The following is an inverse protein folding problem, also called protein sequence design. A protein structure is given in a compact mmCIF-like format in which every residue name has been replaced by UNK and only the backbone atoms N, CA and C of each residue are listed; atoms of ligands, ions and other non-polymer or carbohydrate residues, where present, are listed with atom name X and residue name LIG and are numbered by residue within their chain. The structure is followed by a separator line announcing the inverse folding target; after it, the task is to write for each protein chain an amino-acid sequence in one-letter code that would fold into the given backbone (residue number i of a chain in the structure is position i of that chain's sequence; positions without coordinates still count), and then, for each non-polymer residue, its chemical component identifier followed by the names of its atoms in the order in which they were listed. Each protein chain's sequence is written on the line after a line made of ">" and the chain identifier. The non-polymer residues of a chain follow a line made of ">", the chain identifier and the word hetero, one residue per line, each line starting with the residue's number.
data_IF_199470713422
#
_entry.id   IF_199470713422
#
_cell.length_a   1.000
_cell.length_b   1.000
_cell.length_c   1.000
_cell.angle_alpha   90.00
_cell.angle_beta   90.00
_cell.angle_gamma   90.00
#
_symmetry.space_group_name_H-M   'P 1'
#
loop_
_entity.id
_entity.type
_entity.pdbx_description
1 polymer ?
#
# COMPACT_ATOMS: atom_id res chain seq x y z
N UNK A 1 4.68 19.06 11.02
CA UNK A 1 5.70 19.35 10.04
C UNK A 1 4.75 20.28 8.89
N UNK A 2 5.23 21.42 8.64
CA UNK A 2 4.41 22.52 7.81
C UNK A 2 5.01 22.07 6.17
N UNK A 3 4.14 21.44 5.29
CA UNK A 3 4.31 20.90 3.92
C UNK A 3 4.93 22.07 3.34
N UNK A 4 4.53 23.49 3.36
CA UNK A 4 4.96 24.61 2.76
C UNK A 4 6.35 24.75 3.36
N UNK A 5 6.83 24.73 4.48
CA UNK A 5 8.48 24.99 4.86
C UNK A 5 9.38 23.98 4.14
N UNK A 6 8.60 22.12 4.19
CA UNK A 6 9.32 21.09 3.59
C UNK A 6 9.60 21.26 2.37
N UNK A 7 8.81 22.00 1.61
CA UNK A 7 8.82 22.13 0.02
C UNK A 7 9.31 23.39 -0.35
N UNK A 8 9.66 24.62 0.09
CA UNK A 8 10.66 25.39 0.20
C UNK A 8 12.31 25.26 0.71
N UNK A 9 12.45 24.28 1.55
CA UNK A 9 13.53 24.06 2.08
C UNK A 9 14.29 22.93 1.34
N UNK A 10 13.20 22.12 0.45
CA UNK A 10 13.65 20.66 -1.05
C UNK A 10 13.70 21.93 -2.06
N UNK A 11 13.18 23.09 -2.70
CA UNK A 11 13.42 23.63 -3.26
C UNK A 11 14.78 24.67 -3.47
N UNK A 12 15.08 24.88 -2.43
CA UNK A 12 16.50 25.38 -2.03
C UNK A 12 17.14 24.94 -1.93
N UNK A 13 17.24 23.61 -1.86
CA UNK A 13 18.16 22.69 -1.91
C UNK A 13 18.64 21.88 -3.69
N UNK A 14 18.06 22.26 -3.83
CA UNK A 14 17.36 21.41 -5.60
C UNK A 14 17.87 22.78 -6.78
N UNK A 15 17.14 23.72 -6.20
CA UNK A 15 17.41 25.13 -7.30
C UNK A 15 18.84 25.69 -7.32
N UNK A 16 19.37 25.96 -8.39
CA UNK A 16 20.37 26.81 -8.66
C UNK A 16 20.54 28.50 -8.56
N UNK A 17 19.59 28.28 -8.71
CA UNK A 17 19.05 30.25 -8.71
C UNK A 17 18.44 30.43 -7.41
N UNK A 18 18.52 31.67 -6.79
CA UNK A 18 18.23 31.94 -5.48
C UNK A 18 17.68 33.63 -5.77
N UNK A 19 16.16 33.74 -5.37
CA UNK A 19 15.41 34.85 -5.26
C UNK A 19 14.35 35.10 -6.37
N UNK A 20 13.94 35.36 -7.24
CA UNK A 20 12.89 35.47 -8.22
C UNK A 20 11.30 34.20 -7.83
N UNK A 21 11.53 33.40 -7.75
CA UNK A 21 10.35 32.72 -7.76
C UNK A 21 9.70 32.15 -6.41
N UNK A 22 10.38 32.72 -5.06
CA UNK A 22 9.43 33.07 -4.46
C UNK A 22 8.13 33.38 -3.88
N UNK A 23 7.56 34.37 -4.50
CA UNK A 23 6.32 35.07 -4.65
C UNK A 23 5.43 34.47 -5.35
N UNK A 24 5.83 33.97 -6.45
CA UNK A 24 4.98 32.81 -7.30
C UNK A 24 4.59 31.50 -6.92
N UNK A 25 5.75 31.05 -6.19
CA UNK A 25 5.55 29.97 -5.13
C UNK A 25 4.53 29.85 -4.33
N UNK A 26 4.92 31.24 -3.30
CA UNK A 26 3.87 31.50 -2.06
C UNK A 26 2.53 31.37 -2.51
N UNK A 27 2.00 32.03 -4.05
CA UNK A 27 0.59 32.17 -4.50
C UNK A 27 0.36 30.93 -4.83
N UNK A 28 1.06 30.08 -5.40
CA UNK A 28 0.32 28.87 -5.95
C UNK A 28 0.02 28.28 -4.45
N UNK A 29 1.07 27.69 -3.42
CA UNK A 29 0.99 27.14 -2.36
C UNK A 29 -0.57 27.58 -1.59
N UNK A 30 -0.72 28.93 -2.16
CA UNK A 30 -1.95 29.54 -1.13
C UNK A 30 -3.37 29.43 -1.83
N UNK A 31 -3.33 29.58 -3.47
CA UNK A 31 -4.45 28.78 -4.33
C UNK A 31 -4.12 27.21 -3.93
N UNK A 32 -3.32 26.54 -3.75
CA UNK A 32 -3.66 25.31 -3.18
C UNK A 32 -3.93 25.11 -1.64
N UNK A 33 -4.25 26.12 -1.07
CA UNK A 33 -4.61 26.06 0.33
C UNK A 33 -3.48 25.41 1.34
N UNK A 34 -2.35 25.42 0.43
CA UNK A 34 -1.21 25.10 1.90
C UNK A 34 -0.99 26.69 2.82
N UNK A 35 -0.88 26.47 3.60
CA UNK A 35 -0.80 27.49 4.74
C UNK A 35 0.54 27.79 5.18
N UNK A 36 1.61 28.22 5.39
CA UNK A 36 2.78 29.01 6.36
C UNK A 36 2.26 28.81 7.89
N UNK A 37 1.35 28.68 8.27
CA UNK A 37 0.98 29.05 9.77
C UNK A 37 1.71 27.84 10.74
N UNK A 38 1.70 28.15 11.96
CA UNK A 38 2.23 27.09 12.94
C UNK A 38 1.81 25.89 12.67
N UNK A 39 2.39 24.96 12.33
CA UNK A 39 1.04 23.80 12.37
C UNK A 39 1.06 22.92 13.89
N UNK A 40 -0.12 23.58 14.32
CA UNK A 40 -0.43 22.41 15.56
C UNK A 40 -1.05 21.17 15.27
N UNK A 41 0.10 20.42 15.42
CA UNK A 41 -0.49 18.88 15.07
C UNK A 41 -1.56 18.62 15.31
N UNK A 42 -2.50 18.67 15.22
CA UNK A 42 -4.04 18.37 15.37
C UNK A 42 -4.17 16.99 15.40
N UNK A 43 -4.63 16.20 16.42
CA UNK A 43 -5.20 14.59 16.32
C UNK A 43 -6.40 14.60 16.67
N UNK A 44 -7.61 13.68 15.85
CA UNK A 44 -8.19 13.07 15.77
C UNK A 44 -8.48 12.58 17.32
N UNK A 45 -9.90 13.06 18.10
CA UNK A 45 -10.40 12.24 19.09
C UNK A 45 -10.46 11.10 19.40
N UNK A 46 -9.92 10.38 20.20
CA UNK A 46 -9.52 8.84 21.08
C UNK A 46 -9.85 8.81 22.00
N UNK A 47 -11.30 8.31 22.29
CA UNK A 47 -10.97 7.28 23.59
C UNK A 47 -10.55 6.08 23.52
N UNK A 48 -10.04 5.68 24.73
CA UNK A 48 -8.99 4.91 25.19
C UNK A 48 -9.64 3.45 24.98
N UNK A 49 -10.60 3.16 24.84
CA UNK A 49 -11.69 1.70 24.50
C UNK A 49 -12.50 2.48 23.69
N UNK A 50 -12.54 3.06 22.65
CA UNK A 50 -13.65 3.90 22.04
C UNK A 50 -13.42 2.95 20.46
N UNK A 51 -14.82 2.45 20.18
CA UNK A 51 -15.14 2.20 18.71
C UNK A 51 -14.97 2.83 17.27
N UNK A 52 -14.27 2.11 17.00
CA UNK A 52 -13.63 3.05 15.52
C UNK A 52 -14.57 3.85 14.87
N UNK A 53 -14.97 4.62 14.64
CA UNK A 53 -15.92 5.23 13.44
C UNK A 53 -14.77 6.07 12.30
N UNK A 54 -14.91 5.12 11.43
CA UNK A 54 -14.32 5.63 9.96
C UNK A 54 -14.44 6.30 9.27
N UNK A 55 -14.52 7.57 9.00
CA UNK A 55 -14.66 8.87 8.15
C UNK A 55 -14.10 9.25 6.85
N UNK A 56 -14.25 9.07 5.64
CA UNK A 56 -13.31 10.15 4.71
C UNK A 56 -13.02 11.10 4.94
N UNK A 57 -11.91 11.69 4.81
CA UNK A 57 -11.07 12.64 4.65
C UNK A 57 -11.38 13.95 4.17
N UNK A 58 -11.82 14.84 4.34
CA UNK A 58 -12.69 15.57 2.93
C UNK A 58 -11.68 17.16 3.15
N UNK A 59 -11.23 17.43 4.18
CA UNK A 59 -10.11 18.91 4.84
C UNK A 59 -10.46 18.62 6.20
N UNK A 60 -9.54 19.54 6.64
CA UNK A 60 -9.31 20.33 8.17
C UNK A 60 -10.34 20.32 8.58
N UNK A 61 -11.18 21.43 8.19
CA UNK A 61 -12.16 22.34 8.14
C UNK A 61 -13.17 21.31 8.84
N UNK A 62 -13.71 20.26 7.82
CA UNK A 62 -14.76 19.04 8.25
C UNK A 62 -14.02 18.26 9.35
N UNK A 63 -12.95 18.00 9.07
CA UNK A 63 -12.33 17.00 10.11
C UNK A 63 -12.38 17.66 11.58
N UNK A 64 -11.91 19.11 11.98
CA UNK A 64 -11.98 19.65 12.80
C UNK A 64 -13.46 19.57 13.95
N UNK A 65 -14.51 19.67 12.79
CA UNK A 65 -15.98 20.06 12.87
C UNK A 65 -16.38 18.98 13.36
N UNK A 66 -16.04 17.93 13.03
CA UNK A 66 -16.04 16.32 13.07
C UNK A 66 -16.05 15.90 14.47
N UNK A 67 -14.77 16.55 14.84
CA UNK A 67 -14.01 15.97 16.10
C UNK A 67 -14.65 16.98 17.07
N UNK A 68 -14.54 17.98 16.97
CA UNK A 68 -15.20 19.19 17.99
C UNK A 68 -16.80 18.35 18.66
N UNK A 69 -17.76 18.08 17.80
CA UNK A 69 -19.44 16.98 17.90
C UNK A 69 -18.76 16.02 18.46
N UNK A 70 -18.12 15.00 18.03
CA UNK A 70 -17.58 13.69 18.78
C UNK A 70 -16.72 13.93 20.04
N UNK A 71 -15.74 14.85 20.66
CA UNK A 71 -16.06 15.39 22.01
C UNK A 71 -16.68 15.57 22.62
N UNK A 72 -17.33 16.30 22.15
CA UNK A 72 -18.67 16.98 23.57
C UNK A 72 -19.53 15.74 23.26
N UNK A 73 -20.09 14.87 22.65
CA UNK A 73 -20.78 13.93 22.84
C UNK A 73 -20.47 12.74 24.07
N UNK A 74 -19.24 12.94 24.35
CA UNK A 74 -18.51 12.21 25.20
C UNK A 74 -18.75 10.92 25.06
N UNK A 75 -19.41 10.50 23.20
CA UNK A 75 -19.75 8.62 22.94
C UNK A 75 -17.91 8.30 23.07
N UNK A 76 -17.67 6.87 23.31
CA UNK A 76 -16.53 6.42 23.27
C UNK A 76 -15.99 5.79 22.39
N UNK A 77 -15.93 6.56 21.43
CA UNK A 77 -15.48 6.69 20.21
C UNK A 77 -13.83 7.20 19.59
N UNK A 78 -13.42 6.53 18.95
CA UNK A 78 -12.09 6.86 17.92
C UNK A 78 -12.57 7.11 16.81
N UNK A 79 -11.82 8.40 16.40
CA UNK A 79 -12.63 8.91 15.28
C UNK A 79 -10.91 8.84 13.99
N UNK A 80 -10.83 8.00 13.02
CA UNK A 80 -10.28 8.00 11.54
C UNK A 80 -10.94 8.50 10.92
N UNK A 81 -9.53 9.21 10.38
CA UNK A 81 -9.63 10.14 9.21
C UNK A 81 -8.79 9.51 7.95
N UNK A 82 -9.81 8.64 7.19
CA UNK A 82 -9.07 8.20 5.62
C UNK A 82 -8.76 9.40 4.75
N UNK A 83 -7.93 9.07 4.09
CA UNK A 83 -7.81 9.65 3.13
C UNK A 83 -8.08 9.13 1.70
N UNK A 84 -8.74 10.14 0.85
CA UNK A 84 -9.78 9.26 -0.30
C UNK A 84 -8.31 8.53 -1.07
N UNK A 85 -8.71 7.35 -1.91
CA UNK A 85 -7.96 6.62 -2.49
C UNK A 85 -6.87 7.71 -3.31
N UNK A 86 -5.46 7.48 -2.67
CA UNK A 86 -4.37 8.12 -3.94
C UNK A 86 -4.86 7.90 -5.39
N UNK A 87 -4.83 8.71 -6.22
CA UNK A 87 -4.73 8.25 -7.69
C UNK A 87 -3.92 7.44 -7.97
N UNK A 88 -2.46 7.02 -7.71
CA UNK A 88 -2.09 5.84 -7.86
C UNK A 88 -2.59 4.85 -7.20
N UNK A 89 -3.46 4.24 -6.21
CA UNK A 89 -4.16 3.40 -5.79
C UNK A 89 -5.31 3.46 -6.26
N UNK A 90 -6.20 4.49 -7.45
CA UNK A 90 -7.07 4.59 -7.80
C UNK A 90 -6.35 3.94 -8.98
N UNK A 91 -5.35 3.80 -9.53
CA UNK A 91 -4.73 3.78 -11.69
C UNK A 91 -4.48 2.06 -10.99
N UNK A 92 -3.33 2.13 -9.81
CA UNK A 92 -2.91 0.27 -9.44
C UNK A 92 -4.15 -0.23 -8.75
N UNK A 93 -5.44 -0.35 -8.67
CA UNK A 93 -6.25 -1.09 -8.00
C UNK A 93 -6.84 -2.83 -9.10
N UNK A 94 -6.98 -2.08 -10.09
CA UNK A 94 -6.78 -2.97 -11.18
C UNK A 94 -5.48 -3.86 -11.78
N UNK A 95 -4.56 -3.39 -11.05
CA UNK A 95 -3.13 -4.37 -10.90
C UNK A 95 -3.20 -5.56 -9.54
N UNK A 96 -3.83 -6.64 -9.83
CA UNK A 96 -3.78 -7.45 -8.96
C UNK A 96 -2.41 -7.64 -8.18
N UNK A 97 -1.54 -7.41 -8.57
CA UNK A 97 0.08 -7.57 -8.17
C UNK A 97 1.17 -6.64 -8.22
N UNK A 98 0.16 -5.15 -8.10
CA UNK A 98 1.08 -3.58 -7.24
C UNK A 98 1.29 -3.78 -5.84
N UNK A 99 0.60 -4.61 -5.06
CA UNK A 99 0.52 -4.66 -3.52
C UNK A 99 1.92 -5.30 -3.10
N UNK A 100 3.15 -4.15 -3.57
CA UNK A 100 4.58 -4.63 -3.04
C UNK A 100 4.57 -4.25 -1.55
N UNK A 101 3.85 -4.90 -1.07
CA UNK A 101 3.97 -4.49 0.59
C UNK A 101 4.87 -5.78 1.19
N UNK A 102 6.18 -4.69 1.55
CA UNK A 102 7.09 -5.89 1.95
C UNK A 102 6.94 -6.38 3.34
N UNK A 103 6.24 -7.18 3.32
CA UNK A 103 5.63 -7.75 4.81
C UNK A 103 7.13 -7.62 5.53
N UNK A 104 7.20 -7.59 6.76
CA UNK A 104 8.58 -7.65 7.92
C UNK A 104 8.46 -8.85 7.90
N UNK A 105 9.48 -9.39 7.56
CA UNK A 105 9.84 -11.11 7.91
C UNK A 105 8.99 -11.86 6.96
N UNK A 106 9.40 -11.55 5.84
CA UNK A 106 8.79 -12.05 4.21
C UNK A 106 9.77 -13.46 4.48
N UNK A 107 9.00 -14.59 4.41
CA UNK A 107 9.63 -15.93 4.93
C UNK A 107 10.37 -16.96 3.65
N UNK A 108 10.18 -15.78 2.15
CA UNK A 108 11.47 -16.16 0.96
C UNK A 108 12.13 -15.36 1.03
N UNK A 109 12.43 -14.09 1.69
CA UNK A 109 13.20 -13.22 1.61
C UNK A 109 14.27 -13.75 2.46
N UNK A 110 15.72 -14.11 2.20
CA UNK A 110 16.76 -14.26 2.41
C UNK A 110 17.56 -12.38 2.21
N UNK A 111 18.69 -12.46 1.91
CA UNK A 111 19.00 -11.56 1.53
C UNK A 111 18.93 -10.54 0.88
N UNK A 112 18.51 -11.46 -0.40
CA UNK A 112 17.60 -10.42 -1.81
C UNK A 112 16.03 -10.51 -1.34
N UNK A 113 15.70 -9.35 -1.71
CA UNK A 113 13.90 -9.68 -2.09
C UNK A 113 13.40 -9.99 -3.30
N UNK A 114 13.78 -11.39 -3.23
CA UNK A 114 13.41 -11.86 -4.15
C UNK A 114 11.76 -12.41 -4.68
N UNK A 115 10.70 -12.20 -3.40
CA UNK A 115 9.56 -12.46 -3.34
C UNK A 115 8.61 -11.23 -4.59
N UNK A 116 8.82 -10.34 -5.09
CA UNK A 116 8.40 -9.50 -6.39
C UNK A 116 8.88 -9.58 -7.45
N UNK A 117 9.68 -10.89 -7.42
CA UNK A 117 10.06 -11.03 -8.42
C UNK A 117 8.91 -11.57 -9.90
N UNK A 118 9.07 -10.88 -10.83
CA UNK A 118 7.83 -11.11 -12.07
C UNK A 118 8.74 -10.90 -13.20
N UNK A 119 7.85 -12.38 -14.54
CA UNK A 119 8.77 -12.40 -15.97
C UNK A 119 9.70 -13.22 -15.96
N UNK A 120 9.83 -14.02 -14.68
CA UNK A 120 10.60 -15.49 -14.58
C UNK A 120 10.41 -16.29 -15.56
N UNK A 121 10.45 -17.04 -16.16
CA UNK A 121 10.50 -18.16 -16.99
C UNK A 121 10.63 -19.21 -15.56
N UNK A 122 9.77 -20.37 -15.30
CA UNK A 122 10.17 -21.60 -14.55
C UNK A 122 9.82 -22.60 -15.12
N UNK A 123 11.06 -23.43 -14.50
CA UNK A 123 10.77 -24.91 -14.71
C UNK A 123 10.28 -25.97 -13.86
N UNK A 124 9.35 -26.54 -14.02
CA UNK A 124 9.25 -27.32 -13.09
C UNK A 124 9.61 -28.93 -13.33
N UNK A 125 9.53 -29.82 -12.82
CA UNK A 125 9.95 -31.21 -13.47
C UNK A 125 8.98 -32.16 -12.42
N UNK A 126 8.07 -32.61 -12.80
CA UNK A 126 7.18 -33.64 -12.06
C UNK A 126 8.58 -35.10 -11.71
N UNK A 127 8.43 -35.72 -10.55
CA UNK A 127 9.23 -36.15 -9.63
C UNK A 127 8.85 -38.12 -10.53
N UNK A 128 7.21 -37.87 -10.10
CA UNK A 128 6.91 -39.09 -10.74
C UNK A 128 7.40 -39.62 -12.56
N UNK A 129 6.73 -38.46 -13.03
CA UNK A 129 7.09 -38.55 -14.48
C UNK A 129 7.93 -38.08 -15.64
N UNK A 130 8.83 -37.35 -14.91
CA UNK A 130 9.66 -36.39 -15.45
C UNK A 130 8.95 -35.28 -15.95
N UNK A 131 7.31 -35.03 -16.78
CA UNK A 131 6.93 -34.08 -17.25
C UNK A 131 7.43 -32.50 -16.90
N UNK A 132 7.84 -32.01 -17.76
CA UNK A 132 8.12 -30.57 -17.64
C UNK A 132 7.42 -29.36 -17.51
N UNK A 133 6.80 -28.74 -16.53
CA UNK A 133 5.83 -27.17 -16.91
C UNK A 133 7.10 -26.25 -17.15
N UNK A 134 6.46 -25.56 -18.12
CA UNK A 134 7.47 -24.13 -18.40
C UNK A 134 6.20 -23.22 -18.56
N UNK A 135 6.18 -22.14 -17.89
CA UNK A 135 5.15 -21.15 -17.86
C UNK A 135 6.54 -19.48 -17.66
N UNK A 136 6.22 -19.01 -18.38
CA UNK A 136 6.49 -17.62 -17.95
C UNK A 136 5.21 -16.75 -17.40
N UNK A 137 5.70 -16.22 -15.90
CA UNK A 137 4.47 -15.40 -14.90
C UNK A 137 4.62 -14.04 -15.19
N UNK A 138 3.73 -13.44 -15.42
CA UNK A 138 3.39 -12.04 -14.11
C UNK A 138 3.08 -11.91 -12.70
N UNK A 139 2.75 -13.43 -12.47
CA UNK A 139 2.68 -13.09 -10.63
C UNK A 139 4.41 -13.20 -10.22
N UNK A 140 4.08 -12.79 -8.90
CA UNK A 140 5.38 -12.75 -7.86
C UNK A 140 5.67 -13.79 -7.78
N UNK A 141 7.13 -14.34 -7.64
CA UNK A 141 7.64 -15.57 -7.07
C UNK A 141 7.16 -15.87 -5.75
N UNK A 142 7.00 -14.61 -4.58
CA UNK A 142 5.90 -15.68 -3.85
C UNK A 142 4.65 -15.92 -3.71
N UNK A 143 3.96 -16.07 -4.41
CA UNK A 143 2.44 -16.66 -4.95
C UNK A 143 2.88 -17.94 -5.53
N UNK A 144 4.02 -18.07 -6.66
CA UNK A 144 3.94 -19.06 -6.88
C UNK A 144 4.60 -20.35 -6.00
N UNK A 145 5.88 -19.86 -5.08
CA UNK A 145 5.98 -20.55 -3.99
C UNK A 145 5.07 -21.14 -2.93
N UNK A 146 3.83 -20.18 -2.72
CA UNK A 146 2.80 -20.26 -2.05
C UNK A 146 2.10 -22.20 -2.46
N UNK A 147 1.69 -21.41 -3.89
CA UNK A 147 1.05 -22.50 -4.76
C UNK A 147 1.95 -24.05 -4.74
N UNK A 148 3.08 -23.93 -4.98
CA UNK A 148 4.04 -24.93 -4.40
C UNK A 148 3.95 -25.49 -3.24
N UNK A 149 3.58 -24.82 -2.23
CA UNK A 149 3.65 -25.52 -0.96
C UNK A 149 2.11 -26.10 -0.83
N UNK A 150 0.98 -25.40 -1.63
CA UNK A 150 -0.30 -25.84 -2.19
C UNK A 150 -0.35 -27.67 -2.28
N UNK A 151 0.90 -27.86 -3.36
CA UNK A 151 0.95 -29.57 -3.30
C UNK A 151 0.90 -30.18 -2.40
N UNK A 152 1.49 -29.68 -0.97
CA UNK A 152 1.80 -30.80 0.38
C UNK A 152 0.50 -30.65 0.70
N UNK A 153 -0.63 -29.77 0.49
CA UNK A 153 -2.23 -30.21 0.97
C UNK A 153 -2.87 -29.66 -0.36
N UNK A 154 -3.42 -31.00 -0.54
CA UNK A 154 -4.40 -30.48 -2.08
C UNK A 154 -5.25 -30.46 -2.38
N UNK A 155 -6.29 -31.12 -1.32
CA UNK A 155 -7.41 -30.40 -0.96
C UNK A 155 -7.78 -29.17 -0.82
N UNK A 156 -7.13 -28.13 0.05
CA UNK A 156 -7.09 -26.66 -0.09
C UNK A 156 -7.04 -26.10 -1.61
N UNK A 157 -6.62 -26.75 -2.28
CA UNK A 157 -6.81 -26.01 -3.77
C UNK A 157 -7.27 -26.55 -4.90
N UNK A 158 -8.23 -27.32 -5.39
CA UNK A 158 -8.56 -27.85 -6.16
C UNK A 158 -8.54 -27.42 -7.72
N UNK A 159 -7.95 -26.07 -7.99
CA UNK A 159 -8.45 -25.52 -9.15
C UNK A 159 -6.90 -25.57 -9.68
N UNK A 160 -5.79 -25.88 -9.03
CA UNK A 160 -4.29 -25.81 -9.18
C UNK A 160 -3.95 -26.56 -10.60
N UNK A 161 -3.17 -26.66 -11.61
CA UNK A 161 -2.76 -26.75 -12.23
C UNK A 161 -1.76 -28.20 -12.17
N UNK A 162 -1.20 -28.23 -11.05
CA UNK A 162 -0.56 -29.33 -10.63
C UNK A 162 -1.36 -30.41 -9.89
N UNK A 163 -2.44 -29.94 -8.64
CA UNK A 163 -3.29 -31.19 -8.45
C UNK A 163 -3.95 -31.86 -9.44
N UNK A 164 -4.54 -31.28 -10.96
CA UNK A 164 -5.17 -31.66 -12.01
C UNK A 164 -4.29 -32.62 -12.47
N UNK A 165 -3.20 -32.71 -12.74
CA UNK A 165 -2.10 -33.22 -13.09
C UNK A 165 -1.65 -34.32 -12.03
N UNK A 166 -1.30 -34.23 -10.72
CA UNK A 166 -1.65 -35.26 -10.22
C UNK A 166 -2.60 -36.34 -10.01
N UNK A 167 -3.67 -36.22 -9.83
CA UNK A 167 -4.87 -36.42 -10.40
C UNK A 167 -5.45 -37.14 -11.56
N UNK A 168 -4.83 -36.37 -12.88
CA UNK A 168 -4.75 -36.98 -13.92
C UNK A 168 -3.66 -38.08 -14.56
N UNK A 169 -2.62 -38.09 -13.81
CA UNK A 169 -1.20 -39.02 -14.36
C UNK A 169 -1.09 -39.79 -13.28
N UNK A 170 -1.29 -39.43 -11.85
CA UNK A 170 -0.57 -40.32 -10.89
C UNK A 170 -1.47 -40.50 -9.95
N UNK A 171 -2.87 -41.29 -10.55
CA UNK A 171 -3.79 -41.66 -9.56
C UNK A 171 -3.74 -42.98 -9.84
#
# INVERSE_FOLDING_TARGET
>A
MNVVRNLVKTSERIATSNSENDASTQRILFENRYNGGKTTTWRPYAAADGIALVLPYLNDHHAKRVNAIVKRSQLPLRLIFQPPSTPKEMLTSSRLYENGYDEKGCRYCTDKKICHLRGTVYLIKCGGCGHRYIGESGRSLRKRLDERRALASPQAYPNNSFYRHRTAVHS
#
